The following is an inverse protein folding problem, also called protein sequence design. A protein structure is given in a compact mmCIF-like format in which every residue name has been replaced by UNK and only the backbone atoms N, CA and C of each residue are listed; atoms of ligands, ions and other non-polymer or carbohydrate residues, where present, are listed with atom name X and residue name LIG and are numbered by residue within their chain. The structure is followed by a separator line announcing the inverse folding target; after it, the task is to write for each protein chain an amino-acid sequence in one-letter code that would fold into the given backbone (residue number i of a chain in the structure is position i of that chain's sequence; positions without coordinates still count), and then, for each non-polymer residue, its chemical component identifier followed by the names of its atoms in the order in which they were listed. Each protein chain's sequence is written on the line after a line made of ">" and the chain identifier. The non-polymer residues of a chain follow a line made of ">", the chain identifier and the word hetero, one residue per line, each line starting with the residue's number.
data_IF_574055078586
#
_entry.id   IF_574055078586
#
_cell.length_a   1.000
_cell.length_b   1.000
_cell.length_c   1.000
_cell.angle_alpha   90.00
_cell.angle_beta   90.00
_cell.angle_gamma   90.00
#
_symmetry.space_group_name_H-M   'P 1'
#
loop_
_entity.id
_entity.type
_entity.pdbx_description
1 polymer ?
#
# COMPACT_ATOMS: atom_id res chain seq x y z
N UNK A 1 -27.92 1.89 9.72
CA UNK A 1 -27.22 2.41 10.39
C UNK A 1 -27.76 3.90 11.33
N UNK A 2 -27.64 3.49 13.03
CA UNK A 2 -27.84 5.35 13.23
C UNK A 2 -26.99 6.10 13.15
N UNK A 3 -27.90 7.55 13.28
CA UNK A 3 -27.61 8.76 12.52
C UNK A 3 -26.27 9.15 13.37
N UNK A 4 -25.14 8.68 14.59
CA UNK A 4 -24.33 9.02 14.97
C UNK A 4 -23.38 7.58 13.85
N UNK A 5 -23.24 6.70 13.73
CA UNK A 5 -23.19 6.02 12.91
C UNK A 5 -22.27 6.65 11.70
N UNK A 6 -23.14 7.05 10.63
CA UNK A 6 -22.80 7.80 9.81
C UNK A 6 -21.92 8.93 9.94
N UNK A 7 -22.04 9.87 10.91
CA UNK A 7 -21.02 11.15 11.02
C UNK A 7 -20.22 10.23 11.28
N UNK A 8 -20.05 9.28 12.42
CA UNK A 8 -18.55 8.78 12.51
C UNK A 8 -17.92 8.14 11.71
N UNK A 9 -18.22 7.53 10.49
CA UNK A 9 -18.29 6.86 9.33
C UNK A 9 -17.24 8.47 8.50
N UNK A 10 -18.02 8.69 8.22
CA UNK A 10 -17.73 10.41 7.67
C UNK A 10 -16.76 11.00 7.81
N UNK A 11 -16.51 11.47 9.13
CA UNK A 11 -15.27 11.70 9.64
C UNK A 11 -14.07 10.92 9.92
N UNK A 12 -14.23 9.59 9.81
CA UNK A 12 -12.96 8.37 9.60
C UNK A 12 -12.54 8.63 8.29
N UNK A 13 -13.71 8.59 7.03
CA UNK A 13 -13.67 8.18 5.60
C UNK A 13 -12.52 9.59 5.04
N UNK A 14 -13.02 11.27 5.85
CA UNK A 14 -12.43 11.96 5.46
C UNK A 14 -11.10 11.81 5.94
N UNK A 15 -10.85 11.44 7.63
CA UNK A 15 -9.34 11.31 8.12
C UNK A 15 -8.46 10.70 7.05
N UNK A 16 -9.07 9.31 6.64
CA UNK A 16 -8.06 8.42 5.73
C UNK A 16 -8.57 9.15 4.23
N UNK A 17 -9.25 9.51 3.50
CA UNK A 17 -8.81 10.58 2.52
C UNK A 17 -7.64 11.23 2.79
N UNK A 18 -7.32 12.10 3.49
CA UNK A 18 -6.23 13.01 3.66
C UNK A 18 -5.07 12.50 4.17
N UNK A 19 -5.23 11.53 4.35
CA UNK A 19 -3.80 10.69 4.98
C UNK A 19 -3.23 10.23 3.49
N UNK A 20 -4.27 9.85 3.29
CA UNK A 20 -3.98 9.11 2.01
C UNK A 20 -3.95 10.07 0.44
N UNK A 21 -4.69 11.21 0.57
CA UNK A 21 -4.25 12.23 -0.52
C UNK A 21 -2.64 13.04 -0.06
N UNK A 22 -2.30 13.08 0.84
CA UNK A 22 -0.75 13.49 1.43
C UNK A 22 -0.06 12.56 0.66
N UNK A 23 -0.10 11.42 0.94
CA UNK A 23 0.58 10.28 0.86
C UNK A 23 1.12 10.07 -1.05
N UNK A 24 -0.19 10.25 -1.43
CA UNK A 24 -0.40 10.92 -2.82
C UNK A 24 0.32 11.73 -3.31
N UNK A 25 0.55 13.09 -2.88
CA UNK A 25 0.62 14.52 -3.16
C UNK A 25 2.09 13.76 -2.87
N UNK A 26 3.37 13.52 -2.39
CA UNK A 26 4.44 13.45 -1.56
C UNK A 26 5.27 12.05 -2.41
N UNK A 27 4.64 11.26 -3.13
CA UNK A 27 5.03 10.55 -3.93
C UNK A 27 5.93 10.80 -4.83
N UNK A 28 4.76 11.61 -6.12
CA UNK A 28 5.74 12.21 -7.30
C UNK A 28 7.08 13.27 -6.77
N UNK A 29 6.85 13.76 -5.39
CA UNK A 29 7.85 14.60 -5.54
C UNK A 29 9.23 14.39 -4.50
N UNK A 30 8.79 12.96 -3.91
CA UNK A 30 10.37 12.22 -3.18
C UNK A 30 11.51 12.55 -4.52
N UNK A 31 11.21 11.78 -5.43
CA UNK A 31 12.50 11.47 -6.35
C UNK A 31 13.09 13.13 -6.25
N UNK A 32 12.65 13.85 -6.87
CA UNK A 32 12.98 15.35 -7.70
C UNK A 32 13.65 16.28 -6.16
N UNK A 33 12.85 15.88 -4.89
CA UNK A 33 13.16 17.03 -3.83
C UNK A 33 14.47 16.01 -2.83
N UNK A 34 14.96 14.34 -2.94
CA UNK A 34 16.13 14.17 -2.64
C UNK A 34 17.29 14.31 -4.20
N UNK A 35 16.72 14.59 -5.14
CA UNK A 35 17.91 14.92 -6.21
C UNK A 35 18.26 16.49 -5.82
N UNK A 36 17.24 17.42 -5.84
CA UNK A 36 18.22 18.25 -5.07
C UNK A 36 18.76 18.49 -4.30
N UNK A 37 18.73 17.83 -3.32
CA UNK A 37 19.44 17.33 -2.12
C UNK A 37 21.01 16.99 -2.38
N UNK A 38 21.59 16.31 -3.79
CA UNK A 38 22.46 15.73 -4.61
C UNK A 38 22.35 14.20 -3.57
N UNK A 39 21.19 13.82 -3.53
CA UNK A 39 20.97 12.22 -2.90
C UNK A 39 20.80 11.56 -4.28
N UNK A 40 21.15 9.75 -4.58
CA UNK A 40 21.31 9.11 -5.28
C UNK A 40 19.49 8.28 -4.97
N UNK A 41 19.40 6.96 -5.86
CA UNK A 41 18.58 5.69 -6.23
C UNK A 41 18.78 5.32 -5.26
N UNK A 42 19.44 4.98 -4.53
CA UNK A 42 19.63 3.86 -3.29
C UNK A 42 18.83 4.80 -1.80
N UNK A 43 19.12 6.04 -1.99
CA UNK A 43 18.87 6.77 -0.91
C UNK A 43 17.50 6.90 -1.00
N UNK A 44 16.84 7.42 -2.05
CA UNK A 44 15.26 6.87 -2.56
C UNK A 44 14.71 5.89 -1.88
N UNK A 45 15.10 4.80 -2.05
CA UNK A 45 14.85 3.57 -1.88
C UNK A 45 14.55 3.14 -0.48
N UNK A 46 15.75 3.51 0.24
CA UNK A 46 15.93 3.59 1.63
C UNK A 46 15.07 4.08 2.01
N UNK A 47 14.87 5.85 2.05
CA UNK A 47 14.06 6.80 2.22
C UNK A 47 12.08 6.03 2.55
N UNK A 48 11.97 5.60 0.82
CA UNK A 48 10.61 4.77 0.87
C UNK A 48 10.18 3.54 1.56
N UNK A 49 11.15 2.80 2.03
CA UNK A 49 10.85 1.76 2.77
C UNK A 49 11.20 1.78 4.33
N UNK A 50 11.44 3.02 4.85
CA UNK A 50 11.13 2.96 6.26
C UNK A 50 9.97 3.07 6.10
N UNK A 51 8.95 3.71 5.70
CA UNK A 51 7.36 3.69 6.28
C UNK A 51 6.99 2.37 6.30
N UNK A 52 7.22 1.55 5.41
CA UNK A 52 6.54 0.15 5.33
C UNK A 52 7.13 -0.86 6.40
N UNK A 53 8.73 -0.10 6.81
CA UNK A 53 9.17 -1.42 7.88
C UNK A 53 8.54 -1.02 9.32
N UNK A 54 8.17 0.78 9.63
CA UNK A 54 8.01 1.14 10.67
C UNK A 54 6.78 0.62 10.59
N UNK A 55 5.51 0.34 9.67
CA UNK A 55 4.47 0.00 9.89
C UNK A 55 4.52 -1.26 10.01
N UNK A 56 5.49 -2.31 9.61
CA UNK A 56 5.49 -3.60 9.85
C UNK A 56 5.75 -4.00 11.18
N UNK A 57 6.77 -3.16 12.15
CA UNK A 57 6.98 -3.24 13.78
C UNK A 57 5.56 -2.55 14.48
N UNK A 58 5.41 -1.32 14.21
CA UNK A 58 4.45 -0.48 15.30
C UNK A 58 3.06 -0.79 14.65
N UNK A 59 2.42 -1.01 13.61
CA UNK A 59 0.79 -0.95 14.01
C UNK A 59 0.28 -2.22 14.95
N UNK A 60 1.10 -3.45 14.84
CA UNK A 60 0.24 -4.09 15.95
C UNK A 60 0.67 -3.93 17.67
N UNK A 61 1.84 -2.89 17.81
CA UNK A 61 2.16 -2.18 19.01
C UNK A 61 0.89 -1.01 18.68
N UNK A 62 0.61 -0.13 18.28
CA UNK A 62 -0.39 1.05 18.59
C UNK A 62 -2.19 0.37 18.49
N UNK A 63 -2.19 -1.02 17.70
CA UNK A 63 -3.25 -1.73 17.45
C UNK A 63 -3.55 -1.99 19.47
N UNK A 64 -2.48 -2.47 19.66
CA UNK A 64 -2.40 -3.13 21.01
C UNK A 64 -2.90 -2.11 22.40
N UNK A 65 -2.25 -0.66 22.02
CA UNK A 65 -2.32 0.43 22.49
C UNK A 65 -3.72 1.47 22.51
N UNK A 66 -3.85 1.08 21.08
CA UNK A 66 -5.58 1.63 21.02
C UNK A 66 -6.66 0.59 22.05
N UNK A 67 -6.37 -0.61 21.91
CA UNK A 67 -7.53 -1.47 22.78
C UNK A 67 -7.42 -0.97 24.46
N UNK A 68 -6.33 -0.60 24.67
CA UNK A 68 -6.53 -0.16 25.82
C UNK A 68 -6.48 1.34 26.44
N UNK A 69 -6.17 2.73 25.40
CA UNK A 69 -6.41 3.63 25.91
C UNK A 69 -7.20 3.86 25.10
N UNK A 70 -7.98 3.36 24.10
CA UNK A 70 -9.30 3.93 23.60
C UNK A 70 -8.64 4.12 21.82
N UNK A 71 -9.67 4.24 21.34
CA UNK A 71 -9.65 4.51 19.61
C UNK A 71 -9.32 6.02 19.44
N UNK A 72 -10.24 6.73 19.79
CA UNK A 72 -9.91 8.44 19.57
C UNK A 72 -8.55 9.04 19.80
N UNK A 73 -7.25 8.82 21.36
CA UNK A 73 -6.64 9.38 21.31
C UNK A 73 -5.28 8.52 20.62
N UNK A 74 -5.32 7.52 20.35
CA UNK A 74 -4.70 6.83 19.17
C UNK A 74 -4.67 6.98 17.78
N UNK A 75 -5.43 7.45 17.72
CA UNK A 75 -6.34 7.90 16.47
C UNK A 75 -5.26 9.54 15.82
N UNK A 76 -5.63 10.15 16.92
CA UNK A 76 -5.49 11.82 17.34
C UNK A 76 -3.30 11.56 17.20
N UNK A 77 -3.32 10.58 17.81
CA UNK A 77 -1.52 10.73 17.77
C UNK A 77 -1.45 10.38 16.24
N UNK A 78 -1.56 8.97 15.68
CA UNK A 78 -1.48 8.98 14.25
C UNK A 78 -1.42 9.89 13.47
N UNK A 79 -2.33 10.90 13.66
CA UNK A 79 -2.64 12.24 12.88
C UNK A 79 -1.70 13.20 12.96
N UNK A 80 -1.64 13.16 14.04
CA UNK A 80 -0.14 14.67 14.73
C UNK A 80 1.25 14.19 14.12
N UNK A 81 1.45 12.96 14.38
CA UNK A 81 2.66 12.49 13.94
C UNK A 81 2.77 12.40 12.34
N UNK A 82 1.96 12.31 11.52
CA UNK A 82 1.74 12.60 10.40
C UNK A 82 2.08 13.44 9.62
N UNK A 83 1.32 14.78 10.31
CA UNK A 83 1.34 16.14 10.12
C UNK A 83 2.43 16.37 10.60
N UNK A 84 3.13 16.31 11.82
CA UNK A 84 4.30 16.75 11.94
C UNK A 84 5.84 16.34 11.33
N UNK A 85 5.32 15.00 10.51
CA UNK A 85 6.29 14.80 10.11
C UNK A 85 6.02 15.23 8.56
N UNK A 86 5.42 15.83 8.07
CA UNK A 86 4.96 16.52 7.11
C UNK A 86 5.61 17.85 6.99
N UNK A 87 5.20 18.35 8.21
CA UNK A 87 5.93 20.00 8.28
C UNK A 87 7.53 19.77 8.26
N UNK A 88 7.86 18.59 9.20
CA UNK A 88 9.65 18.26 8.63
C UNK A 88 9.68 18.03 7.81
N UNK A 89 9.57 17.69 6.85
CA UNK A 89 9.85 17.20 5.16
C UNK A 89 9.82 18.86 4.41
N UNK A 90 8.81 19.58 4.55
CA UNK A 90 8.76 20.88 3.98
C UNK A 90 9.86 21.75 4.51
N UNK A 91 10.51 21.69 5.83
CA UNK A 91 11.45 21.84 6.45
C UNK A 91 12.75 21.95 6.41
N UNK A 92 12.74 20.59 5.60
CA UNK A 92 14.43 19.90 5.39
C UNK A 92 14.86 20.28 4.85
N UNK A 93 16.45 21.04 4.85
CA UNK A 93 17.73 21.64 4.30
C UNK A 93 18.49 20.62 3.69
N UNK A 94 18.53 19.53 4.52
CA UNK A 94 19.84 18.21 4.86
C UNK A 94 19.16 16.50 4.62
N UNK A 95 19.71 15.87 3.62
CA UNK A 95 19.07 14.85 3.21
C UNK A 95 18.74 13.63 4.64
N UNK A 96 19.69 13.94 5.62
CA UNK A 96 19.69 13.54 7.08
C UNK A 96 18.35 14.10 7.88
N UNK A 97 17.71 14.58 7.38
CA UNK A 97 16.60 15.18 8.26
C UNK A 97 15.31 14.62 7.86
N UNK A 98 15.05 14.37 5.76
CA UNK A 98 14.32 13.51 5.78
C UNK A 98 14.19 12.15 6.38
N UNK A 99 15.47 11.57 6.44
CA UNK A 99 15.27 10.19 7.24
C UNK A 99 14.57 10.28 8.80
N UNK A 100 14.61 11.38 9.22
CA UNK A 100 14.55 11.44 10.64
C UNK A 100 13.08 11.92 10.48
N UNK A 101 12.50 12.81 9.34
CA UNK A 101 10.89 13.32 9.56
C UNK A 101 10.42 12.15 8.99
N UNK A 102 10.70 10.88 8.71
CA UNK A 102 9.89 9.96 7.95
C UNK A 102 10.02 8.66 9.05
N UNK A 103 11.10 8.65 9.57
CA UNK A 103 11.23 7.11 11.05
C UNK A 103 9.93 7.71 12.08
N UNK A 104 10.18 9.33 12.41
CA UNK A 104 9.27 9.58 13.23
C UNK A 104 7.94 9.53 12.80
N UNK A 105 7.76 9.98 11.72
CA UNK A 105 6.41 10.08 11.16
C UNK A 105 5.57 8.65 10.95
N UNK A 106 6.30 7.56 10.63
CA UNK A 106 6.09 6.30 10.08
C UNK A 106 5.79 5.62 11.45
N UNK A 107 6.18 6.25 12.67
CA UNK A 107 5.99 5.35 14.31
C UNK A 107 4.89 5.70 14.14
N UNK A 108 4.76 7.21 14.32
CA UNK A 108 3.43 7.38 14.71
C UNK A 108 2.15 7.58 14.01
N UNK A 109 2.00 7.59 12.70
CA UNK A 109 1.19 7.73 11.61
C UNK A 109 0.60 6.04 11.33
N UNK A 110 1.50 4.98 11.71
CA UNK A 110 1.39 3.45 11.81
C UNK A 110 -0.34 3.17 12.68
N UNK A 111 -0.43 3.84 14.18
CA UNK A 111 -1.72 4.19 14.44
C UNK A 111 -2.63 4.15 13.50
N UNK A 112 -2.73 5.12 12.49
CA UNK A 112 -3.82 5.57 11.80
C UNK A 112 -4.58 4.10 11.29
N UNK A 113 -4.32 3.60 10.26
CA UNK A 113 -5.02 2.52 10.22
C UNK A 113 -5.64 1.39 10.72
N UNK A 114 -4.82 0.84 11.62
CA UNK A 114 -5.71 0.12 12.35
C UNK A 114 -6.11 -0.18 13.64
N UNK A 115 -6.19 1.49 13.97
CA UNK A 115 -7.26 2.09 15.03
C UNK A 115 -8.23 2.90 14.04
N UNK A 116 -8.57 2.83 12.80
CA UNK A 116 -9.47 3.13 12.04
C UNK A 116 -10.57 2.13 11.00
N UNK A 117 -10.04 0.88 11.25
CA UNK A 117 -10.65 0.05 11.16
C UNK A 117 -10.80 -0.75 12.34
N UNK A 118 -10.30 -0.69 13.50
CA UNK A 118 -11.19 -1.29 14.99
C UNK A 118 -12.39 -0.09 14.91
N UNK A 119 -12.13 1.11 15.46
CA UNK A 119 -12.81 1.95 15.34
C UNK A 119 -14.64 1.96 14.45
N UNK A 120 -14.33 1.77 13.13
CA UNK A 120 -15.36 1.06 12.37
C UNK A 120 -15.98 -0.32 12.97
N UNK A 121 -15.08 -1.33 13.07
CA UNK A 121 -15.79 -2.23 13.91
C UNK A 121 -16.44 -2.57 14.67
N UNK A 122 -15.86 -1.07 15.97
CA UNK A 122 -16.45 -0.59 17.16
C UNK A 122 -18.41 -0.19 17.04
N UNK A 123 -18.18 0.63 15.76
CA UNK A 123 -19.13 1.59 15.50
C UNK A 123 -20.20 1.35 15.04
N UNK A 124 -20.36 -0.02 14.17
CA UNK A 124 -21.27 -0.81 12.93
C UNK A 124 -21.77 -1.77 13.23
N UNK A 125 -22.88 -2.21 13.13
CA UNK A 125 -23.53 -3.44 13.32
C UNK A 125 -22.62 -4.47 11.92
N UNK A 126 -22.91 -5.79 12.81
CA UNK A 126 -22.04 -6.65 11.11
C UNK A 126 -22.73 -6.54 10.16
N UNK A 127 -23.89 -6.01 9.60
CA UNK A 127 -24.57 -6.28 8.66
C UNK A 127 -24.24 -5.14 8.05
N UNK A 128 -23.67 -3.77 8.23
CA UNK A 128 -23.49 -2.79 8.15
C UNK A 128 -21.92 -2.49 7.69
N UNK A 129 -21.05 -3.19 8.40
CA UNK A 129 -19.44 -3.37 8.96
C UNK A 129 -18.94 -3.16 6.80
N UNK A 130 -19.55 -4.10 6.39
CA UNK A 130 -19.31 -4.15 4.91
C UNK A 130 -19.23 -2.99 3.66
N UNK A 131 -20.50 -2.16 4.26
CA UNK A 131 -20.53 -1.14 4.01
C UNK A 131 -19.61 0.42 4.61
N UNK A 132 -19.33 0.23 5.40
CA UNK A 132 -18.45 1.02 6.74
C UNK A 132 -17.24 1.22 6.14
N UNK A 133 -16.70 -0.36 5.69
CA UNK A 133 -15.34 -0.38 5.40
C UNK A 133 -14.91 0.07 3.52
N UNK A 134 -16.45 -0.17 3.07
CA UNK A 134 -15.97 0.09 1.40
C UNK A 134 -16.20 1.71 1.23
N UNK A 135 -16.91 1.89 2.12
CA UNK A 135 -16.74 4.00 2.27
C UNK A 135 -15.38 4.06 2.71
N UNK A 136 -15.01 3.83 3.42
CA UNK A 136 -13.47 4.27 3.79
C UNK A 136 -12.24 3.54 2.88
N UNK A 137 -12.25 2.93 1.78
CA UNK A 137 -12.43 2.07 0.62
C UNK A 137 -11.93 3.00 -0.02
N UNK A 138 -13.26 3.50 -0.53
CA UNK A 138 -13.55 4.43 -1.64
C UNK A 138 -12.91 5.78 -1.32
N UNK A 139 -12.67 5.90 0.18
CA UNK A 139 -12.19 8.01 0.57
C UNK A 139 -10.50 7.63 0.06
N UNK A 140 -10.39 6.41 0.81
CA UNK A 140 -9.12 6.25 0.84
C UNK A 140 -8.96 6.45 -0.67
N UNK A 141 -8.99 5.56 -1.37
CA UNK A 141 -8.86 5.66 -3.52
C UNK A 141 -8.96 7.22 -3.75
N UNK A 142 -9.74 7.68 -3.50
CA UNK A 142 -10.24 8.79 -3.96
C UNK A 142 -8.65 9.94 -3.54
N UNK A 143 -8.37 9.86 -2.50
CA UNK A 143 -6.83 10.38 -1.80
C UNK A 143 -5.53 9.80 -3.18
N UNK A 144 -5.62 8.66 -3.17
CA UNK A 144 -4.18 8.16 -3.81
C UNK A 144 -4.27 8.34 -5.23
N UNK A 145 -5.76 8.81 -5.81
CA UNK A 145 -5.93 9.24 -7.07
C UNK A 145 -5.25 10.54 -7.54
N UNK A 146 -6.20 11.59 -6.14
CA UNK A 146 -5.98 12.96 -6.69
C UNK A 146 -4.77 13.42 -6.09
N UNK A 147 -4.40 12.66 -4.82
CA UNK A 147 -3.24 13.13 -4.41
C UNK A 147 -1.99 13.48 -5.74
N UNK A 148 -1.40 12.23 -6.31
CA UNK A 148 -0.20 12.68 -7.04
C UNK A 148 -0.43 13.79 -7.96
N UNK A 149 -1.39 14.24 -8.59
CA UNK A 149 -2.01 15.31 -9.47
C UNK A 149 -1.85 16.82 -8.54
N UNK A 150 -2.55 16.95 -7.33
CA UNK A 150 -2.42 17.89 -6.41
C UNK A 150 -1.13 17.73 -6.04
N UNK A 151 0.05 16.77 -5.69
CA UNK A 151 0.89 17.48 -5.55
C UNK A 151 2.01 18.10 -6.62
N UNK A 152 2.24 16.97 -8.01
CA UNK A 152 3.11 17.11 -8.90
C UNK A 152 2.96 18.60 -9.46
N UNK A 153 0.98 19.80 -9.24
CA UNK A 153 0.93 20.54 -9.95
C UNK A 153 1.61 21.62 -8.48
N UNK A 154 1.11 21.46 -7.52
CA UNK A 154 1.86 22.30 -6.57
C UNK A 154 3.00 22.28 -6.03
N UNK A 155 4.04 21.60 -6.60
CA UNK A 155 5.38 20.83 -6.71
C UNK A 155 6.05 22.26 -7.65
N UNK A 156 5.45 22.67 -8.45
CA UNK A 156 6.46 22.96 -9.83
C UNK A 156 6.73 24.38 -9.39
N UNK A 157 6.43 25.23 -8.34
CA UNK A 157 6.78 26.57 -7.96
C UNK A 157 7.58 26.38 -6.86
N UNK A 158 7.33 24.90 -5.73
CA UNK A 158 8.02 24.59 -4.65
C UNK A 158 7.90 23.59 -4.18
N UNK A 159 9.38 22.99 -4.86
CA UNK A 159 9.18 21.03 -3.91
C UNK A 159 8.44 21.03 -2.37
N UNK A 160 8.92 22.30 -1.53
CA UNK A 160 8.26 22.39 -0.14
C UNK A 160 6.85 22.72 0.19
N UNK A 161 6.04 23.21 -0.96
CA UNK A 161 4.76 23.65 -0.45
C UNK A 161 3.45 21.85 -0.35
N UNK A 162 3.57 21.09 -1.36
CA UNK A 162 2.77 19.89 -0.58
C UNK A 162 3.18 19.49 0.74
N UNK A 163 3.95 19.49 1.08
CA UNK A 163 4.25 18.78 2.23
C UNK A 163 3.80 19.82 3.62
N UNK A 164 3.76 21.41 3.02
CA UNK A 164 3.04 22.10 3.90
C UNK A 164 1.43 21.99 4.26
N UNK A 165 1.32 22.31 2.63
CA UNK A 165 -0.39 22.05 2.71
C UNK A 165 -1.01 20.73 3.21
N UNK A 166 0.02 19.37 2.88
CA UNK A 166 -0.16 18.37 3.99
C UNK A 166 -0.46 18.15 5.26
N UNK A 167 0.57 19.04 5.81
CA UNK A 167 0.89 19.06 7.44
C UNK A 167 -0.18 19.98 7.57
N UNK A 168 -0.74 21.09 7.05
CA UNK A 168 -2.03 21.85 7.50
C UNK A 168 -3.47 21.11 7.77
N UNK A 169 -3.69 20.32 5.86
CA UNK A 169 -4.90 20.04 6.03
C UNK A 169 -5.19 18.46 7.63
N UNK A 170 -3.49 17.75 7.64
CA UNK A 170 -4.07 17.06 8.53
C UNK A 170 -3.88 17.37 9.75
N UNK A 171 -3.55 18.62 10.22
CA UNK A 171 -3.76 19.36 11.62
C UNK A 171 -4.79 20.11 11.56
N UNK A 172 -5.79 20.33 10.78
CA UNK A 172 -7.34 20.61 10.62
C UNK A 172 -8.03 19.49 10.99
N UNK A 173 -7.62 17.91 10.38
CA UNK A 173 -8.40 16.62 10.44
C UNK A 173 -8.33 16.61 11.75
N UNK A 174 -7.00 16.43 11.94
CA UNK A 174 -7.07 15.82 13.66
C UNK A 174 -7.98 16.89 14.68
N UNK A 175 -8.19 18.00 14.56
CA UNK A 175 -8.82 18.93 15.31
C UNK A 175 -10.42 18.50 15.01
N UNK A 176 -10.23 18.11 13.93
CA UNK A 176 -12.02 17.51 13.58
C UNK A 176 -12.49 16.45 14.37
N UNK A 177 -11.30 15.65 14.51
CA UNK A 177 -11.41 14.06 14.94
C UNK A 177 -11.44 14.51 16.91
N UNK A 178 -10.52 15.53 17.18
CA UNK A 178 -10.62 15.96 18.72
C UNK A 178 -12.11 16.48 19.02
N UNK A 179 -12.32 17.32 18.50
CA UNK A 179 -13.66 17.60 18.72
C UNK A 179 -14.90 17.10 18.35
N UNK A 180 -15.26 16.31 17.71
CA UNK A 180 -16.33 15.87 17.22
C UNK A 180 -16.30 14.19 16.60
N UNK A 181 -15.19 13.74 16.79
CA UNK A 181 -15.06 11.93 16.68
C UNK A 181 -15.26 11.77 18.30
N UNK A 182 -16.21 10.61 19.13
CA UNK A 182 -16.38 10.29 19.87
C UNK A 182 -15.67 8.77 20.24
N UNK A 183 -15.25 9.02 21.32
CA UNK A 183 -14.45 7.80 21.66
C UNK A 183 -15.73 6.41 21.22
N UNK A 184 -15.06 5.25 20.22
CA UNK A 184 -15.88 4.15 20.58
C UNK A 184 -16.09 3.04 21.27
N UNK A 185 -14.74 2.84 21.93
CA UNK A 185 -14.47 1.52 22.85
C UNK A 185 -15.22 2.15 24.40
N UNK A 186 -15.85 2.18 24.87
CA UNK A 186 -16.02 2.12 26.43
C UNK A 186 -14.99 1.99 27.30
N UNK A 187 -14.75 2.24 28.28
CA UNK A 187 -14.18 2.51 29.46
C UNK A 187 -13.92 0.99 30.28
N UNK A 188 -14.90 0.37 30.15
CA UNK A 188 -14.92 -1.26 30.94
C UNK A 188 -14.72 -2.21 29.52
N UNK A 189 -14.98 -1.98 28.48
CA UNK A 189 -14.42 -2.47 27.11
C UNK A 189 -12.94 -2.82 27.16
N UNK A 190 -12.07 -1.85 27.62
CA UNK A 190 -10.90 -1.76 27.06
C UNK A 190 -9.82 -2.64 28.07
N UNK A 191 -8.97 -3.56 27.43
CA UNK A 191 -8.11 -4.63 28.10
C UNK A 191 -7.55 -4.43 29.00
N UNK A 192 -7.71 -4.57 29.98
CA UNK A 192 -6.49 -4.54 31.25
C UNK A 192 -5.02 -4.94 31.01
N UNK A 193 -4.81 -6.39 29.81
CA UNK A 193 -3.90 -6.69 29.63
C UNK A 193 -3.18 -6.89 28.39
N UNK A 194 -2.19 -6.71 27.66
CA UNK A 194 -1.70 -6.78 26.63
C UNK A 194 -1.44 -8.06 26.28
N UNK A 195 -1.72 -8.66 25.07
CA UNK A 195 -1.26 -10.28 24.75
C UNK A 195 0.00 -9.33 24.15
N UNK A 196 0.80 -9.80 24.85
CA UNK A 196 2.32 -9.29 24.22
C UNK A 196 2.54 -9.65 22.62
N UNK A 197 2.56 -8.96 22.08
CA UNK A 197 2.84 -9.91 20.53
C UNK A 197 4.35 -9.62 20.64
N UNK A 198 5.02 -11.06 20.61
CA UNK A 198 6.79 -11.24 20.54
C UNK A 198 6.99 -11.12 18.94
N UNK A 199 7.57 -9.96 18.57
CA UNK A 199 8.22 -10.00 17.24
C UNK A 199 9.20 -11.32 16.62
N UNK A 200 9.67 -11.87 17.68
CA UNK A 200 10.57 -12.92 17.64
C UNK A 200 9.78 -14.43 16.77
N UNK A 201 8.33 -14.75 17.91
CA UNK A 201 7.46 -15.52 17.38
C UNK A 201 6.54 -15.27 16.41
N UNK A 202 6.36 -14.22 15.71
CA UNK A 202 5.85 -13.47 14.43
C UNK A 202 6.72 -13.89 12.80
N UNK A 203 8.35 -14.09 13.40
CA UNK A 203 9.57 -13.91 12.67
C UNK A 203 9.21 -15.56 12.27
N UNK A 204 9.19 -16.55 13.78
CA UNK A 204 9.44 -17.86 13.60
C UNK A 204 7.94 -18.61 12.84
N UNK A 205 6.94 -18.20 13.01
CA UNK A 205 5.33 -18.43 12.33
C UNK A 205 5.56 -18.25 10.82
N UNK A 206 6.04 -16.70 10.26
CA UNK A 206 6.56 -16.56 8.96
C UNK A 206 7.35 -17.20 8.40
N UNK A 207 7.98 -18.12 8.86
CA UNK A 207 9.01 -18.62 7.96
C UNK A 207 8.41 -20.25 8.25
N UNK A 208 7.85 -20.79 9.31
CA UNK A 208 6.88 -21.92 8.92
C UNK A 208 5.71 -21.77 7.92
N UNK A 209 5.61 -20.89 7.80
CA UNK A 209 4.27 -20.96 6.72
C UNK A 209 4.76 -20.52 5.44
N UNK A 210 6.21 -20.14 5.34
CA UNK A 210 6.85 -19.88 3.93
C UNK A 210 7.22 -21.77 3.56
N UNK A 211 7.58 -22.60 4.57
CA UNK A 211 7.93 -23.99 4.10
C UNK A 211 6.72 -24.59 3.90
N UNK A 212 5.45 -23.97 4.59
CA UNK A 212 4.48 -24.92 4.14
C UNK A 212 3.53 -24.83 2.77
N UNK A 213 2.84 -25.86 2.43
CA UNK A 213 2.08 -25.73 1.30
C UNK A 213 0.96 -26.09 1.66
N UNK A 214 -0.23 -24.94 0.76
CA UNK A 214 -0.03 -24.24 -0.48
C UNK A 214 0.30 -22.83 0.17
N UNK A 215 -0.07 -22.68 1.43
CA UNK A 215 0.20 -21.19 1.74
C UNK A 215 1.77 -20.31 1.72
N UNK A 216 2.58 -21.32 1.56
CA UNK A 216 3.87 -20.22 1.63
C UNK A 216 4.05 -20.24 -0.13
N UNK A 217 3.76 -20.90 -1.14
CA UNK A 217 3.72 -20.19 -2.55
C UNK A 217 2.51 -19.01 -2.39
N UNK A 218 1.43 -19.28 -2.20
CA UNK A 218 0.56 -17.50 -2.09
C UNK A 218 1.35 -16.42 -0.98
N UNK A 219 1.92 -16.93 -0.50
CA UNK A 219 2.75 -15.72 0.33
C UNK A 219 4.16 -15.21 -0.15
N UNK A 220 4.32 -16.20 -1.02
CA UNK A 220 5.24 -15.30 -1.91
C UNK A 220 4.99 -14.65 -2.86
N UNK A 221 3.54 -15.15 -3.66
CA UNK A 221 3.05 -14.21 -4.60
C UNK A 221 2.49 -13.00 -4.19
N UNK A 222 2.58 -13.39 -2.55
CA UNK A 222 2.19 -11.61 -1.98
C UNK A 222 2.85 -10.63 -1.71
N UNK A 223 4.43 -11.47 -1.81
CA UNK A 223 5.45 -10.43 -1.46
C UNK A 223 6.28 -10.12 -2.82
N UNK A 224 5.83 -10.63 -3.97
CA UNK A 224 5.83 -10.76 -5.17
C UNK A 224 4.97 -9.43 -5.65
N UNK A 225 3.76 -9.40 -5.79
CA UNK A 225 2.84 -8.54 -6.34
C UNK A 225 3.19 -6.88 -5.69
N UNK A 226 3.72 -7.22 -4.13
CA UNK A 226 3.72 -5.74 -3.48
C UNK A 226 5.11 -5.14 -3.65
N UNK A 227 6.45 -6.08 -3.86
CA UNK A 227 7.92 -5.86 -4.81
C UNK A 227 7.54 -5.08 -6.22
N UNK A 228 6.71 -5.78 -6.94
CA UNK A 228 6.59 -5.18 -8.44
C UNK A 228 6.33 -3.99 -8.51
N UNK A 229 5.06 -3.83 -7.64
CA UNK A 229 4.15 -2.64 -7.53
C UNK A 229 5.15 -1.31 -6.86
N UNK A 230 5.32 -1.93 -6.14
CA UNK A 230 6.80 -0.59 -4.92
C UNK A 230 8.26 -0.49 -5.70
N UNK A 231 8.74 -1.43 -6.25
CA UNK A 231 10.12 -1.41 -7.42
C UNK A 231 9.59 -0.21 -8.50
N UNK A 232 8.01 -0.34 -9.54
CA UNK A 232 7.83 0.80 -10.17
C UNK A 232 7.61 2.09 -9.36
N UNK A 233 6.82 1.94 -8.19
CA UNK A 233 6.46 3.15 -8.12
C UNK A 233 7.37 4.23 -7.24
N UNK A 234 8.24 3.39 -6.67
CA UNK A 234 9.67 4.02 -5.68
C UNK A 234 10.78 4.50 -6.81
N UNK A 235 10.94 4.22 -7.86
CA UNK A 235 12.08 5.15 -8.66
C UNK A 235 11.00 5.35 -10.35
N UNK A 236 10.20 5.45 -10.31
CA UNK A 236 9.58 5.81 -11.36
C UNK A 236 9.81 7.72 -11.91
N UNK A 237 9.53 8.24 -10.43
CA UNK A 237 10.11 10.23 -11.10
C UNK A 237 11.57 9.84 -11.18
N UNK A 238 12.31 9.37 -10.76
CA UNK A 238 14.10 10.00 -10.59
C UNK A 238 14.03 8.37 -12.66
N UNK A 239 13.24 7.96 -12.79
CA UNK A 239 14.03 7.24 -14.08
C UNK A 239 12.82 7.87 -14.92
N UNK A 240 11.69 8.86 -14.87
CA UNK A 240 10.88 9.96 -15.72
C UNK A 240 11.80 11.19 -16.28
N UNK A 241 12.56 11.96 -14.96
CA UNK A 241 13.56 12.55 -14.79
C UNK A 241 14.40 12.55 -15.60
N UNK A 242 14.85 11.41 -15.47
CA UNK A 242 16.58 10.72 -15.96
C UNK A 242 16.40 10.89 -17.84
N UNK A 243 15.40 9.83 -17.88
CA UNK A 243 15.24 9.71 -19.41
C UNK A 243 14.30 10.45 -20.18
N UNK A 244 13.17 11.15 -19.91
CA UNK A 244 12.89 11.84 -20.40
C UNK A 244 12.67 13.29 -20.28
N UNK A 245 13.18 13.62 -19.38
CA UNK A 245 13.42 15.28 -18.87
C UNK A 245 12.07 15.77 -18.03
N UNK A 246 11.21 14.78 -17.63
CA UNK A 246 10.10 15.10 -16.93
C UNK A 246 10.13 15.64 -15.80
N UNK A 247 8.90 16.98 -15.05
CA UNK A 247 9.03 17.49 -13.91
C UNK A 247 8.06 16.66 -13.01
N UNK A 248 7.86 17.43 -12.15
CA UNK A 248 6.58 16.92 -10.58
C UNK A 248 5.42 16.92 -11.14
N UNK A 249 4.91 18.02 -12.07
CA UNK A 249 3.90 18.16 -12.82
C UNK A 249 3.28 16.77 -13.64
N UNK A 250 4.39 16.54 -14.86
CA UNK A 250 3.88 15.47 -15.40
C UNK A 250 4.29 14.31 -15.10
N UNK A 251 5.03 13.84 -14.26
CA UNK A 251 5.08 12.80 -13.12
C UNK A 251 3.53 12.44 -12.04
N UNK A 252 3.34 13.68 -11.53
CA UNK A 252 2.02 13.63 -10.96
C UNK A 252 0.81 13.38 -11.46
N UNK A 253 0.62 13.89 -12.64
CA UNK A 253 -0.65 13.32 -13.75
C UNK A 253 -0.30 11.50 -14.25
N UNK A 254 1.01 11.18 -14.31
CA UNK A 254 1.03 9.95 -15.00
C UNK A 254 0.77 8.49 -13.84
N UNK A 255 1.24 9.48 -12.55
CA UNK A 255 0.70 8.62 -10.96
C UNK A 255 -1.13 8.78 -11.12
N UNK A 256 -1.64 10.01 -11.61
CA UNK A 256 -3.18 10.24 -11.29
C UNK A 256 -4.03 9.19 -12.21
N UNK A 257 -3.22 8.89 -13.03
CA UNK A 257 -3.59 8.23 -14.17
C UNK A 257 -3.31 6.70 -14.29
N UNK A 258 -2.19 6.73 -13.38
CA UNK A 258 -1.99 4.93 -12.75
C UNK A 258 -3.11 4.59 -11.44
N UNK A 259 -3.22 5.85 -10.78
CA UNK A 259 -4.27 5.80 -9.52
C UNK A 259 -5.77 5.06 -10.47
N UNK A 260 -6.62 6.11 -11.18
CA UNK A 260 -7.52 5.89 -11.96
C UNK A 260 -7.63 4.42 -12.82
N UNK A 261 -6.97 4.21 -13.54
CA UNK A 261 -6.78 2.72 -13.93
C UNK A 261 -6.76 1.79 -13.15
N UNK A 262 -6.13 2.02 -12.07
CA UNK A 262 -5.84 0.49 -11.06
C UNK A 262 -7.20 0.84 -10.16
N UNK A 263 -8.22 2.08 -10.06
CA UNK A 263 -9.41 1.67 -9.49
C UNK A 263 -10.63 1.52 -10.45
N UNK A 264 -10.62 1.80 -11.34
CA UNK A 264 -11.47 1.03 -12.32
C UNK A 264 -11.01 -0.33 -13.10
N UNK A 265 -9.54 -0.96 -12.85
CA UNK A 265 -9.97 -1.89 -13.30
C UNK A 265 -10.16 -3.23 -11.97
N UNK A 266 -10.09 -2.75 -10.36
CA UNK A 266 -10.34 -2.96 -9.18
C UNK A 266 -11.57 -3.22 -9.17
N UNK A 267 -12.47 -1.94 -9.34
CA UNK A 267 -14.19 -2.21 -9.66
C UNK A 267 -14.99 -2.89 -10.69
N UNK A 268 -14.54 -3.06 -11.60
CA UNK A 268 -15.28 -2.99 -13.00
C UNK A 268 -14.53 -4.53 -13.50
N UNK A 269 -13.18 -4.85 -13.71
CA UNK A 269 -13.04 -6.01 -13.55
C UNK A 269 -12.48 -7.09 -13.57
N UNK A 270 -12.19 -6.69 -11.50
CA UNK A 270 -11.38 -7.62 -10.54
C UNK A 270 -12.88 -8.96 -10.58
N UNK A 271 -14.30 -8.58 -10.43
CA UNK A 271 -15.09 -9.54 -10.10
C UNK A 271 -15.51 -10.47 -11.35
N UNK A 272 -15.58 -9.66 -12.78
CA UNK A 272 -16.16 -10.30 -14.14
C UNK A 272 -14.67 -11.59 -14.05
N UNK A 273 -13.41 -11.30 -13.69
CA UNK A 273 -12.42 -11.83 -14.56
C UNK A 273 -12.15 -13.13 -13.66
N UNK A 274 -12.10 -12.67 -12.08
CA UNK A 274 -11.87 -13.79 -11.42
C UNK A 274 -12.93 -15.10 -11.14
N UNK A 275 -14.39 -14.71 -11.57
CA UNK A 275 -15.61 -14.97 -11.65
C UNK A 275 -15.32 -16.21 -12.83
N UNK A 276 -14.90 -15.47 -13.82
CA UNK A 276 -14.70 -16.39 -15.02
C UNK A 276 -13.64 -17.35 -15.02
N UNK A 277 -12.17 -16.68 -15.32
CA UNK A 277 -10.72 -17.47 -15.35
C UNK A 277 -10.54 -18.01 -14.23
N UNK A 278 -11.13 -17.72 -12.80
CA UNK A 278 -10.63 -18.24 -11.25
C UNK A 278 -9.47 -17.54 -11.17
N UNK A 279 -9.05 -17.68 -9.97
CA UNK A 279 -7.51 -16.86 -9.39
C UNK A 279 -6.49 -16.97 -9.48
N UNK A 280 -6.25 -18.12 -9.86
CA UNK A 280 -5.17 -18.98 -10.18
C UNK A 280 -4.92 -18.47 -11.72
N UNK A 281 -5.65 -18.72 -12.50
CA UNK A 281 -5.50 -18.01 -13.92
C UNK A 281 -5.11 -16.65 -13.97
N UNK A 282 -6.12 -16.00 -13.47
CA UNK A 282 -5.93 -14.11 -13.16
C UNK A 282 -4.41 -13.69 -12.46
N UNK A 283 -3.69 -14.57 -11.86
CA UNK A 283 -2.68 -14.77 -11.13
C UNK A 283 -1.81 -14.60 -12.34
N UNK A 284 -1.81 -15.91 -13.15
CA UNK A 284 -0.73 -16.64 -14.06
C UNK A 284 -0.90 -15.20 -15.22
N UNK A 285 -2.12 -15.05 -15.43
CA UNK A 285 -2.10 -13.77 -16.86
C UNK A 285 -1.33 -12.54 -16.20
N UNK A 286 -1.95 -11.74 -15.41
CA UNK A 286 -1.38 -10.56 -14.48
C UNK A 286 -0.26 -10.97 -14.48
N UNK A 287 0.82 -12.03 -13.43
CA UNK A 287 2.21 -11.94 -13.49
C UNK A 287 3.40 -11.60 -14.94
N UNK A 288 2.47 -12.47 -15.98
CA UNK A 288 3.23 -12.70 -17.02
C UNK A 288 2.86 -10.85 -17.78
N UNK A 289 1.53 -10.13 -17.51
CA UNK A 289 1.42 -9.15 -18.27
C UNK A 289 2.37 -7.70 -17.77
N UNK A 290 2.54 -8.25 -16.26
CA UNK A 290 3.06 -6.97 -15.58
C UNK A 290 4.21 -6.29 -15.97
N UNK A 291 4.98 -8.71 -16.05
CA UNK A 291 6.89 -8.26 -16.85
C UNK A 291 6.59 -7.98 -18.05
N UNK A 292 5.84 -8.20 -18.90
CA UNK A 292 6.21 -8.20 -20.27
C UNK A 292 5.79 -6.59 -20.31
N UNK A 293 4.89 -5.82 -19.56
CA UNK A 293 4.68 -3.82 -19.57
C UNK A 293 6.00 -3.52 -18.76
N UNK A 294 6.36 -3.87 -18.26
CA UNK A 294 7.69 -3.45 -17.46
C UNK A 294 9.05 -3.31 -18.69
N UNK A 295 8.93 -4.27 -19.83
CA UNK A 295 9.81 -4.26 -20.57
C UNK A 295 9.38 -3.22 -22.19
N UNK A 296 8.00 -3.40 -22.06
CA UNK A 296 7.57 -2.07 -22.78
C UNK A 296 7.69 -0.86 -22.57
N UNK A 297 7.37 -0.24 -21.18
CA UNK A 297 8.20 0.44 -20.57
C UNK A 297 9.37 1.12 -21.27
N UNK A 298 10.25 0.27 -21.20
CA UNK A 298 11.51 0.87 -21.92
C UNK A 298 11.68 1.31 -23.13
N UNK A 299 11.14 0.84 -23.80
CA UNK A 299 10.80 1.22 -25.37
C UNK A 299 9.89 2.38 -25.34
N UNK A 300 8.82 2.80 -24.84
CA UNK A 300 8.68 4.18 -24.93
C UNK A 300 9.34 5.56 -25.31
N UNK A 301 9.17 6.20 -25.97
CA UNK A 301 9.87 7.65 -26.12
C UNK A 301 9.00 8.78 -26.23
N UNK A 302 7.82 8.75 -26.34
CA UNK A 302 6.59 9.76 -25.86
C UNK A 302 5.99 9.97 -25.15
N UNK A 303 4.77 11.08 -24.70
CA UNK A 303 4.23 10.57 -23.45
C UNK A 303 3.10 9.69 -23.58
N UNK A 304 2.40 9.71 -24.88
CA UNK A 304 1.57 9.04 -24.62
C UNK A 304 1.39 7.13 -24.57
N UNK A 305 3.23 7.27 -25.26
CA UNK A 305 3.68 5.24 -25.19
C UNK A 305 3.72 5.14 -23.84
N UNK A 306 4.08 6.09 -23.22
CA UNK A 306 4.55 6.03 -21.14
C UNK A 306 3.16 5.90 -20.99
N UNK A 307 2.20 6.49 -20.76
CA UNK A 307 0.68 6.50 -20.18
C UNK A 307 -0.01 5.28 -20.81
N UNK A 308 0.24 4.46 -22.04
CA UNK A 308 0.00 3.55 -22.67
C UNK A 308 0.75 1.80 -22.29
N UNK A 309 2.06 2.26 -21.94
CA UNK A 309 2.98 0.98 -21.17
C UNK A 309 2.68 1.11 -19.83
N UNK A 310 2.72 2.23 -18.60
CA UNK A 310 2.15 2.22 -17.78
C UNK A 310 0.69 1.67 -17.41
N UNK A 311 -0.45 2.19 -18.24
CA UNK A 311 -1.53 1.23 -18.06
C UNK A 311 -1.96 -0.09 -18.32
N UNK A 312 -0.76 -0.81 -19.19
CA UNK A 312 -0.58 -1.85 -19.84
C UNK A 312 -0.20 -2.81 -18.24
N UNK A 313 0.96 -2.27 -17.60
CA UNK A 313 1.44 -2.59 -16.12
C UNK A 313 0.38 -2.67 -15.23
N UNK A 314 -0.36 -1.10 -15.29
CA UNK A 314 -1.32 -0.56 -14.07
C UNK A 314 -2.61 -1.91 -13.57
N UNK A 315 -2.72 -2.60 -15.35
CA UNK A 315 -4.32 -3.14 -14.88
C UNK A 315 -3.87 -4.80 -14.69
N UNK A 316 -2.60 -5.28 -15.08
CA UNK A 316 -2.41 -6.78 -14.36
C UNK A 316 -2.32 -6.58 -13.05
N UNK A 317 -1.21 -5.46 -12.40
CA UNK A 317 -1.10 -5.31 -10.92
C UNK A 317 -1.97 -5.00 -10.37
N UNK A 318 -2.78 -4.20 -10.80
CA UNK A 318 -4.21 -3.71 -9.89
C UNK A 318 -5.18 -5.21 -9.94
N UNK A 319 -5.43 -6.05 -10.46
CA UNK A 319 -5.87 -7.21 -10.26
C UNK A 319 -5.31 -8.62 -9.80
N UNK A 320 -3.91 -8.18 -9.42
CA UNK A 320 -3.07 -9.62 -8.73
C UNK A 320 -3.09 -9.34 -7.33
N UNK A 321 -3.46 -7.97 -7.14
CA UNK A 321 -3.39 -8.37 -5.14
C UNK A 321 -4.97 -9.11 -4.86
N UNK A 322 -5.74 -8.44 -5.54
CA UNK A 322 -7.28 -9.05 -4.96
C UNK A 322 -7.29 -10.33 -5.45
N UNK A 323 -7.03 -11.01 -6.36
CA UNK A 323 -6.79 -12.24 -6.81
C UNK A 323 -6.19 -13.63 -5.49
N UNK A 324 -4.50 -12.93 -5.25
CA UNK A 324 -4.14 -13.29 -4.38
C UNK A 324 -4.38 -13.57 -3.10
N UNK A 325 -5.11 -12.40 -2.56
CA UNK A 325 -5.69 -12.37 -1.13
C UNK A 325 -6.76 -13.09 -0.93
N UNK A 326 -7.33 -13.27 -2.19
CA UNK A 326 -9.20 -13.84 -2.84
C UNK A 326 -8.62 -15.93 -2.32
N UNK A 327 -7.36 -16.28 -3.08
CA UNK A 327 -7.21 -17.33 -3.20
C UNK A 327 -6.13 -17.73 -2.01
N UNK A 328 -5.85 -17.25 -1.10
CA UNK A 328 -4.93 -17.33 -0.13
C UNK A 328 -6.37 -17.32 1.09
N UNK A 329 -7.29 -16.86 1.07
CA UNK A 329 -8.23 -16.80 1.88
C UNK A 329 -9.37 -18.26 1.86
N UNK A 330 -9.11 -18.98 0.55
CA UNK A 330 -10.16 -20.29 0.30
C UNK A 330 -9.40 -20.96 0.66
N UNK A 331 -7.95 -21.26 0.51
CA UNK A 331 -6.58 -22.11 0.05
C UNK A 331 -5.94 -22.38 1.96
N UNK A 332 -6.31 -21.44 2.69
CA UNK A 332 -5.83 -21.35 4.24
C UNK A 332 -5.86 -23.05 4.77
N UNK A 333 -5.21 -23.65 5.22
CA UNK A 333 -6.27 -24.81 6.02
C UNK A 333 -5.70 -24.05 8.02
N UNK A 334 -4.95 -23.05 8.29
CA UNK A 334 -4.91 -22.31 9.26
C UNK A 334 -6.30 -21.59 9.18
N UNK A 335 -6.70 -20.94 10.56
CA UNK A 335 -7.13 -20.00 10.94
C UNK A 335 -7.30 -18.36 9.75
N UNK A 336 -8.31 -18.27 9.27
CA UNK A 336 -8.22 -17.49 8.72
C UNK A 336 -7.52 -15.99 9.18
N UNK A 337 -7.74 -15.44 10.14
CA UNK A 337 -7.40 -14.37 10.84
C UNK A 337 -5.29 -14.68 10.24
N UNK A 338 -5.15 -15.32 10.98
CA UNK A 338 -3.24 -16.08 10.82
C UNK A 338 -3.14 -15.80 9.16
N UNK A 339 -3.55 -16.18 8.18
CA UNK A 339 -3.41 -16.28 7.31
C UNK A 339 -3.68 -15.34 6.68
N UNK A 340 -4.97 -14.18 6.51
CA UNK A 340 -4.41 -13.00 5.86
C UNK A 340 -3.20 -12.01 6.94
N UNK A 341 -3.09 -12.22 8.27
CA UNK A 341 -2.11 -11.26 8.92
C UNK A 341 -0.80 -11.61 8.58
N UNK A 342 -0.48 -12.88 7.82
CA UNK A 342 1.06 -13.46 7.32
C UNK A 342 0.86 -12.98 5.55
N UNK A 343 -0.25 -12.91 5.19
CA UNK A 343 -0.21 -12.35 3.65
C UNK A 343 -0.09 -10.68 3.69
N UNK A 344 -0.57 -9.84 4.90
CA UNK A 344 0.23 -8.66 4.95
C UNK A 344 1.42 -8.59 5.54
N UNK A 345 1.97 -9.21 6.07
CA UNK A 345 3.61 -9.22 6.74
C UNK A 345 4.58 -9.33 5.14
N UNK A 346 4.29 -10.47 4.29
CA UNK A 346 4.70 -10.67 3.22
C UNK A 346 4.64 -9.51 2.35
N UNK A 347 3.52 -9.05 2.32
CA UNK A 347 2.84 -7.45 1.30
C UNK A 347 3.83 -6.73 1.85
N UNK A 348 3.97 -6.09 3.14
CA UNK A 348 4.85 -5.44 3.96
C UNK A 348 6.68 -5.78 3.57
N UNK A 349 6.99 -6.92 3.71
CA UNK A 349 7.86 -7.25 3.16
C UNK A 349 8.80 -6.71 1.60
N UNK A 350 8.04 -6.84 0.83
CA UNK A 350 7.76 -6.75 -1.09
C UNK A 350 7.70 -5.18 -0.95
N UNK A 351 7.03 -4.37 -0.17
CA UNK A 351 7.02 -3.34 0.00
C UNK A 351 8.31 -2.04 0.55
N UNK A 352 8.73 -2.80 1.47
CA UNK A 352 9.97 -2.73 1.93
C UNK A 352 11.02 -2.76 0.85
N UNK A 353 11.58 -4.50 0.12
CA UNK A 353 12.42 -5.20 -0.61
C UNK A 353 12.48 -4.22 -1.75
N UNK A 354 11.65 -3.60 -2.22
CA UNK A 354 11.01 -3.16 -3.82
C UNK A 354 11.87 -1.75 -4.09
N UNK A 355 11.64 -0.96 -3.20
CA UNK A 355 12.15 0.39 -3.01
C UNK A 355 13.45 0.30 -2.71
N UNK A 356 14.27 -0.44 -2.09
CA UNK A 356 15.57 -0.38 -1.60
C UNK A 356 16.16 -1.37 -3.46
N UNK A 357 15.82 -2.03 -3.38
CA UNK A 357 16.41 -2.84 -4.68
C UNK A 357 16.17 -1.96 -5.70
N UNK A 358 15.47 -1.47 -5.80
CA UNK A 358 15.05 -0.09 -7.64
C UNK A 358 16.05 0.72 -6.96
N UNK A 359 16.18 1.05 -6.16
CA UNK A 359 17.04 2.17 -6.02
C UNK A 359 18.77 1.93 -6.20
N UNK A 360 19.21 1.10 -5.56
CA UNK A 360 20.72 0.52 -5.81
C UNK A 360 20.43 0.03 -6.96
N UNK A 361 19.69 -0.91 -7.84
CA UNK A 361 19.93 -1.40 -9.08
C UNK A 361 19.76 0.23 -10.32
N UNK A 362 19.25 1.33 -9.59
CA UNK A 362 18.97 2.20 -10.56
C UNK A 362 20.24 2.89 -10.92
N UNK A 363 21.24 3.05 -9.19
CA UNK A 363 22.46 3.60 -9.44
C UNK A 363 23.49 3.17 -10.36
N UNK A 364 22.85 2.24 -10.76
CA UNK A 364 24.41 1.23 -11.62
C UNK A 364 23.64 1.82 -13.28
N UNK A 365 22.33 1.62 -13.53
CA UNK A 365 21.69 1.62 -14.82
C UNK A 365 19.58 1.41 -14.37
N UNK A 366 19.80 3.37 -14.69
CA UNK A 366 18.27 3.40 -14.70
C UNK A 366 17.11 2.26 -15.56
N UNK A 367 17.40 1.37 -16.40
CA UNK A 367 16.63 0.21 -17.15
C UNK A 367 17.09 -0.81 -16.27
N UNK A 368 18.00 -1.13 -15.41
CA UNK A 368 17.80 -2.15 -14.07
C UNK A 368 16.86 -2.75 -13.55
N UNK A 369 15.83 -1.33 -12.94
CA UNK A 369 14.52 -1.93 -11.91
C UNK A 369 13.57 -2.78 -12.81
N UNK A 370 13.30 -2.05 -13.60
CA UNK A 370 12.52 -2.59 -14.73
C UNK A 370 12.69 -3.84 -15.63
N UNK A 371 14.07 -4.18 -15.71
CA UNK A 371 14.54 -5.71 -16.49
C UNK A 371 14.43 -6.55 -15.17
N UNK A 372 15.13 -6.11 -13.85
CA UNK A 372 15.04 -7.11 -12.45
C UNK A 372 13.62 -7.45 -12.40
N UNK A 373 12.87 -6.00 -12.23
CA UNK A 373 11.69 -6.04 -11.75
C UNK A 373 10.50 -7.25 -12.79
N UNK A 374 10.62 -7.03 -14.15
CA UNK A 374 10.19 -8.11 -14.93
C UNK A 374 10.77 -9.29 -14.58
N UNK A 375 12.00 -9.87 -14.45
CA UNK A 375 12.76 -11.03 -14.29
C UNK A 375 11.99 -12.02 -13.22
N UNK A 376 11.56 -11.06 -12.16
CA UNK A 376 11.24 -12.00 -10.94
C UNK A 376 9.66 -11.84 -11.27
N UNK A 377 8.84 -10.97 -11.72
CA UNK A 377 7.46 -11.40 -12.49
C UNK A 377 7.72 -12.77 -13.05
N UNK A 378 8.92 -13.08 -13.95
CA UNK A 378 8.52 -14.41 -14.85
C UNK A 378 8.89 -15.21 -13.96
N UNK A 379 9.95 -14.45 -12.68
CA UNK A 379 9.73 -15.89 -12.14
C UNK A 379 8.63 -16.58 -10.97
N UNK A 380 8.06 -15.22 -10.45
CA UNK A 380 6.76 -15.30 -10.33
C UNK A 380 5.62 -16.50 -10.83
N UNK A 381 5.56 -15.98 -12.03
CA UNK A 381 5.05 -17.21 -13.04
C UNK A 381 5.26 -17.92 -13.44
N UNK A 382 6.81 -18.55 -13.59
CA UNK A 382 6.67 -19.92 -13.50
C UNK A 382 6.70 -20.19 -12.40
N UNK A 383 6.77 -19.74 -11.02
CA UNK A 383 6.33 -20.85 -9.54
C UNK A 383 4.56 -20.98 -9.93
N UNK A 384 3.96 -19.82 -10.25
CA UNK A 384 2.60 -19.98 -10.60
C UNK A 384 2.12 -21.25 -11.41
N UNK A 385 2.66 -21.46 -12.62
CA UNK A 385 2.44 -22.64 -13.33
C UNK A 385 2.79 -23.89 -13.00
N UNK A 386 3.88 -24.10 -11.66
CA UNK A 386 4.55 -25.32 -11.37
C UNK A 386 3.38 -25.43 -9.74
N UNK A 387 3.15 -24.83 -9.32
CA UNK A 387 2.64 -24.76 -7.97
C UNK A 387 0.86 -24.83 -7.87
N UNK A 388 0.18 -23.44 -8.94
CA UNK A 388 -1.15 -23.09 -8.51
C UNK A 388 -1.85 -24.16 -9.73
N UNK A 389 -3.09 -25.20 -9.33
CA UNK A 389 -3.02 -25.53 -10.38
C UNK A 389 -4.42 -25.17 -11.12
N UNK A 390 -4.94 -25.49 -12.00
CA UNK A 390 -5.70 -24.95 -13.10
C UNK A 390 -7.36 -25.27 -12.25
N UNK A 391 -8.43 -24.68 -12.47
CA UNK A 391 -9.49 -24.74 -12.42
C UNK A 391 -10.84 -26.46 -12.09
N UNK A 392 -9.97 -27.07 -13.20
CA UNK A 392 -10.07 -28.66 -13.90
C UNK A 392 -9.65 -29.41 -12.71
N UNK A 393 -8.77 -29.30 -11.76
CA UNK A 393 -8.31 -30.10 -11.11
C UNK A 393 -8.79 -29.99 -9.48
N UNK A 394 -9.43 -28.87 -9.07
CA UNK A 394 -10.41 -28.57 -8.30
C UNK A 394 -12.15 -29.30 -8.01
N UNK A 395 -12.28 -29.25 -9.40
CA UNK A 395 -13.63 -30.16 -9.39
C UNK A 395 -13.40 -32.09 -9.32
N UNK A 396 -12.46 -31.85 -9.51
CA UNK A 396 -12.46 -33.77 -9.41
C UNK A 396 -11.82 -34.08 -8.08
N UNK A 397 -11.05 -33.36 -6.98
CA UNK A 397 -11.26 -33.57 -5.71
C UNK A 397 -12.43 -33.63 -4.57
N UNK A 398 -13.21 -32.56 -4.94
CA UNK A 398 -14.45 -32.56 -4.53
C UNK A 398 -15.47 -34.08 -4.66
N UNK A 399 -15.53 -34.43 -5.46
CA UNK A 399 -16.45 -35.99 -5.55
C UNK A 399 -15.50 -37.83 -5.43
N UNK A 400 -14.82 -37.26 -5.03
CA UNK A 400 -13.67 -38.59 -4.00
C UNK A 400 -13.92 -38.45 -2.90
N UNK A 401 -14.31 -37.43 -1.88
CA UNK A 401 -14.61 -37.50 -0.89
C UNK A 401 -16.05 -37.67 -0.29
N UNK A 402 -16.80 -37.98 -1.16
CA UNK A 402 -18.17 -39.00 -0.63
C UNK A 402 -18.33 -40.12 -1.52
N UNK A 403 -17.64 -40.83 -1.34
CA UNK A 403 -18.17 -42.24 -1.86
C UNK A 403 -17.10 -42.82 -0.07
#
# INVERSE_FOLDING_TARGET
>A
MKANSRKNIAILSLTLAVVMLGFGMVMPIFPFYIESMGARGSELGLLIAISPFMQLLFAPIWGSVSDRKGRKPVLAVGLLGYGISMLLFGLATELWMLFVARGVGAILSAATMPTTMAYVSDSTSEQDRGGGIGVLGAATGLGMVLGPALGGWLAVDSLSTPFFITAGVCLLTLLLVVLFLPESLPAEARRSTATQIKPAAQLGEMWRALSSRPLGILLTMAFLVSFGLTCFQGIFGLYALERFGYGTEEVGWILAVVGIVAALTQGVLTGPLTKRWGEAAVIKVTLLGSAVAFVLLLTANTLPAVLLTIALFTVPNALLRPAVISLTSKRADTEQGVAMGLNNSFNSLGRIAGPIWAGFVFDVDYRLPYLSGAAILVAGFVISLMWLPGQEETAGVGVRSRV
#
